data_IF_735876472540
#
_entry.id   IF_735876472540
#
_cell.length_a   1.000
_cell.length_b   1.000
_cell.length_c   1.000
_cell.angle_alpha   90.00
_cell.angle_beta   90.00
_cell.angle_gamma   90.00
#
_symmetry.space_group_name_H-M   'P 1'
#
loop_
_entity.id
_entity.type
_entity.pdbx_description
1 polymer ?
#
# COMPACT_ATOMS: atom_id res chain seq x y z
N UNK A 1 -10.68 17.38 -1.03
CA UNK A 1 -8.70 17.22 -1.62
C UNK A 1 -8.79 17.03 -2.83
N UNK A 2 -8.38 18.05 -3.66
CA UNK A 2 -8.01 17.76 -5.11
C UNK A 2 -7.46 16.57 -5.52
N UNK A 3 -8.22 15.64 -6.26
CA UNK A 3 -6.87 14.59 -6.53
C UNK A 3 -6.24 14.54 -8.06
N UNK A 4 -5.12 14.84 -8.13
CA UNK A 4 -4.40 15.13 -9.11
C UNK A 4 -4.82 13.79 -10.72
N UNK A 5 -4.71 14.47 -11.52
CA UNK A 5 -5.30 12.88 -13.29
C UNK A 5 -4.21 11.85 -12.38
N UNK A 6 -3.30 12.20 -11.95
CA UNK A 6 -1.98 10.93 -11.64
C UNK A 6 -2.40 9.95 -10.72
N UNK A 7 -2.74 10.84 -9.69
CA UNK A 7 -3.04 9.67 -8.96
C UNK A 7 -4.89 9.14 -9.01
N UNK A 8 -5.52 9.88 -10.09
CA UNK A 8 -6.83 9.27 -9.91
C UNK A 8 -6.47 7.94 -11.07
N UNK A 9 -5.65 8.43 -12.02
CA UNK A 9 -5.36 6.95 -12.90
C UNK A 9 -4.75 5.47 -11.92
N UNK A 10 -3.86 5.91 -10.93
CA UNK A 10 -3.57 5.30 -10.55
C UNK A 10 -4.40 4.58 -9.30
N UNK A 11 -5.16 5.07 -8.94
CA UNK A 11 -6.87 4.62 -8.18
C UNK A 11 -7.38 4.14 -9.18
N UNK A 12 -7.82 4.41 -10.37
CA UNK A 12 -8.51 3.35 -11.39
C UNK A 12 -7.59 2.29 -11.39
N UNK A 13 -6.23 2.44 -11.89
CA UNK A 13 -5.40 1.27 -12.08
C UNK A 13 -5.36 -0.28 -10.85
N UNK A 14 -5.52 0.37 -9.57
CA UNK A 14 -5.76 -0.23 -8.25
C UNK A 14 -6.80 -0.66 -8.15
N UNK A 15 -8.09 -0.42 -8.50
CA UNK A 15 -9.33 -0.72 -8.33
C UNK A 15 -9.57 -2.33 -9.69
N UNK A 16 -9.37 -1.53 -10.54
CA UNK A 16 -9.44 -2.61 -11.82
C UNK A 16 -8.57 -3.88 -11.30
N UNK A 17 -7.54 -3.81 -11.24
CA UNK A 17 -6.68 -4.99 -10.49
C UNK A 17 -6.91 -6.16 -9.94
N UNK A 18 -8.36 -5.84 -9.51
CA UNK A 18 -9.16 -6.35 -8.42
C UNK A 18 -8.20 -7.04 -6.88
N UNK A 19 -6.71 -6.14 -6.88
CA UNK A 19 -5.95 -6.60 -6.10
C UNK A 19 -6.51 -6.17 -5.00
N UNK A 20 -6.01 -7.38 -3.71
CA UNK A 20 -6.99 -6.97 -2.07
C UNK A 20 -5.70 -5.80 -1.69
N UNK A 21 -6.94 -4.85 -1.08
CA UNK A 21 -5.98 -3.33 -0.83
C UNK A 21 -4.79 -3.79 0.03
N UNK A 22 -4.61 -4.54 0.64
CA UNK A 22 -3.10 -5.28 1.01
C UNK A 22 -2.18 -5.31 0.40
N UNK A 23 -2.47 -5.86 -0.77
CA UNK A 23 -1.43 -6.28 -1.91
C UNK A 23 -1.22 -4.99 -2.48
N UNK A 24 -2.10 -4.12 -2.68
CA UNK A 24 -1.75 -2.91 -3.80
C UNK A 24 -0.93 -1.67 -2.64
N UNK A 25 -1.29 -1.90 -1.50
CA UNK A 25 0.06 -1.17 -0.16
C UNK A 25 1.10 -1.48 -0.35
N UNK A 26 1.43 -2.90 -0.07
CA UNK A 26 2.57 -3.59 -0.35
C UNK A 26 3.60 -3.34 -1.19
N UNK A 27 2.58 -3.35 -2.92
CA UNK A 27 3.28 -2.83 -3.93
C UNK A 27 3.65 -1.22 -3.75
N UNK A 28 3.32 -0.55 -3.66
CA UNK A 28 3.21 1.17 -3.23
C UNK A 28 4.68 1.13 -2.18
N UNK A 29 4.39 0.22 -1.25
CA UNK A 29 5.41 0.37 -0.23
C UNK A 29 6.54 -0.60 -0.77
N UNK A 30 7.00 -1.03 -1.62
CA UNK A 30 8.25 -1.67 -2.14
C UNK A 30 8.62 -0.38 -2.86
N UNK A 31 7.78 -0.09 -3.97
CA UNK A 31 8.21 1.14 -4.94
C UNK A 31 8.90 2.49 -4.30
N UNK A 32 8.33 2.92 -3.08
CA UNK A 32 9.10 3.73 -2.42
C UNK A 32 10.04 3.16 -1.56
N UNK A 33 10.00 2.46 -1.31
CA UNK A 33 11.38 1.79 -0.68
C UNK A 33 12.65 1.69 -2.00
N UNK A 34 12.60 1.37 -2.98
CA UNK A 34 13.33 1.16 -3.87
C UNK A 34 13.22 2.29 -4.61
N UNK A 35 12.82 3.47 -4.45
CA UNK A 35 13.26 5.09 -4.90
C UNK A 35 14.01 5.92 -4.29
N UNK A 36 15.07 5.95 -4.32
CA UNK A 36 15.96 6.31 -4.13
C UNK A 36 16.57 7.82 -4.85
N UNK A 37 16.24 7.88 -5.73
CA UNK A 37 16.39 9.06 -6.48
C UNK A 37 15.41 9.93 -6.71
N UNK A 38 14.03 10.13 -6.67
CA UNK A 38 13.06 11.12 -6.09
C UNK A 38 12.30 11.64 -5.00
N UNK A 39 13.30 10.72 -4.03
CA UNK A 39 12.58 10.87 -2.54
C UNK A 39 13.37 10.93 -1.60
N UNK A 40 14.07 11.91 -0.94
CA UNK A 40 14.88 12.07 0.02
C UNK A 40 14.72 11.50 1.10
N UNK A 41 15.81 10.41 1.77
CA UNK A 41 15.74 9.38 2.16
C UNK A 41 14.93 9.92 3.77
N UNK A 42 14.70 10.88 4.19
CA UNK A 42 14.02 11.15 5.87
C UNK A 42 12.42 11.30 5.53
N UNK A 43 12.47 11.77 4.13
CA UNK A 43 10.81 11.82 3.46
C UNK A 43 10.30 10.41 3.10
N UNK A 44 11.14 9.19 2.95
CA UNK A 44 11.01 8.06 2.29
C UNK A 44 10.75 7.12 4.10
N UNK A 45 11.70 7.05 5.07
CA UNK A 45 10.99 6.66 6.05
C UNK A 45 10.08 7.03 6.53
N UNK A 46 9.69 8.16 6.72
CA UNK A 46 8.48 8.56 7.29
C UNK A 46 6.95 8.35 6.66
N UNK A 47 7.33 7.80 5.36
CA UNK A 47 6.33 7.34 4.45
C UNK A 47 6.09 6.06 4.53
N UNK A 48 7.15 5.35 4.49
CA UNK A 48 7.42 4.10 5.12
C UNK A 48 6.70 3.49 6.56
N UNK A 49 7.13 4.21 7.44
CA UNK A 49 6.16 3.71 8.88
C UNK A 49 4.95 3.88 8.32
N UNK A 50 4.58 5.65 7.92
CA UNK A 50 3.22 5.64 7.77
C UNK A 50 2.53 4.45 7.10
N UNK A 51 2.64 4.01 6.45
CA UNK A 51 2.45 2.67 5.49
C UNK A 51 2.44 1.60 6.33
N UNK A 52 3.57 0.97 6.72
CA UNK A 52 3.74 0.11 8.19
C UNK A 52 2.67 0.19 9.12
N UNK A 53 1.79 1.32 9.13
CA UNK A 53 1.07 1.51 10.55
C UNK A 53 -0.30 1.28 9.75
N UNK A 54 -0.69 1.28 8.69
CA UNK A 54 -1.81 1.24 7.52
C UNK A 54 -1.79 -0.69 7.32
N UNK A 55 -0.77 -1.01 6.57
CA UNK A 55 -0.04 -2.44 6.17
C UNK A 55 -0.74 -3.52 7.33
N UNK A 56 -0.30 -2.99 8.80
CA UNK A 56 -0.18 -4.57 9.52
C UNK A 56 -1.42 -4.53 10.22
N UNK A 57 -2.34 -3.56 10.35
CA UNK A 57 -3.97 -4.18 10.80
C UNK A 57 -4.32 -4.95 9.56
N UNK A 58 -4.24 -4.69 8.66
CA UNK A 58 -4.56 -5.14 7.63
C UNK A 58 -4.38 -6.70 6.81
N UNK A 59 -2.94 -6.59 7.34
CA UNK A 59 -2.01 -8.30 7.20
C UNK A 59 -3.06 -9.18 8.26
N UNK A 60 -2.92 -8.55 9.76
CA UNK A 60 -3.61 -9.11 10.87
C UNK A 60 -5.10 -9.99 10.75
N UNK A 61 -5.62 -8.58 9.91
CA UNK A 61 -7.16 -9.15 9.32
C UNK A 61 -6.98 -10.11 8.44
N UNK A 62 -5.93 -10.16 7.08
CA UNK A 62 -6.24 -11.03 6.41
C UNK A 62 -5.97 -12.38 6.58
N UNK A 63 -5.04 -12.57 7.27
CA UNK A 63 -4.23 -13.44 8.29
C UNK A 63 -5.24 -14.25 9.33
N UNK A 64 -5.90 -13.83 9.88
CA UNK A 64 -7.70 -14.41 10.48
C UNK A 64 -8.18 -14.58 10.07
N UNK A 65 -9.12 -14.02 8.84
CA UNK A 65 -9.84 -14.29 8.01
C UNK A 65 -9.46 -15.79 7.07
N UNK A 66 -8.27 -15.79 6.34
CA UNK A 66 -7.65 -17.27 6.60
C UNK A 66 -7.34 -18.29 7.26
N UNK A 67 -7.43 -18.26 8.68
CA UNK A 67 -7.75 -19.29 9.67
C UNK A 67 -8.87 -19.50 9.69
N UNK A 68 -9.80 -18.79 9.63
CA UNK A 68 -11.43 -18.78 9.88
C UNK A 68 -12.12 -19.35 8.78
N UNK A 69 -11.64 -19.40 7.61
CA UNK A 69 -11.92 -19.93 6.09
C UNK A 69 -11.64 -21.85 5.68
N UNK A 70 -10.15 -22.31 7.26
CA UNK A 70 -10.20 -23.07 7.36
C UNK A 70 -10.55 -24.51 8.16
N UNK A 71 -11.48 -23.55 9.05
CA UNK A 71 -11.79 -24.46 9.84
C UNK A 71 -13.30 -24.97 9.78
#
# INVERSE_FOLDING_TARGET
>A
MDITPQEESMIKALRSAELPPLFALIQVRNAILHDTVNVDERRRDDVMKSLDTYIGPLWDDARQARKTTQA
#
